data_IF_715254631226
#
_entry.id   IF_715254631226
#
_cell.length_a   1.000
_cell.length_b   1.000
_cell.length_c   1.000
_cell.angle_alpha   90.00
_cell.angle_beta   90.00
_cell.angle_gamma   90.00
#
_symmetry.space_group_name_H-M   'P 1'
#
loop_
_entity.id
_entity.type
_entity.pdbx_description
1 polymer ?
#
# COMPACT_ATOMS: atom_id res chain seq x y z
N UNK A 1 -13.25 -7.80 -20.98
CA UNK A 1 -12.80 -6.48 -21.39
C UNK A 1 -12.51 -5.71 -19.77
N UNK A 2 -13.10 -5.92 -18.84
CA UNK A 2 -13.24 -4.93 -17.91
C UNK A 2 -12.39 -5.38 -16.46
N UNK A 3 -12.01 -6.58 -17.15
CA UNK A 3 -11.06 -7.40 -15.80
C UNK A 3 -9.54 -6.62 -15.65
N UNK A 4 -8.95 -6.51 -16.42
CA UNK A 4 -7.44 -5.76 -16.26
C UNK A 4 -7.69 -4.56 -15.91
N UNK A 5 -8.56 -3.71 -16.65
CA UNK A 5 -8.85 -2.39 -16.23
C UNK A 5 -9.44 -2.20 -14.92
N UNK A 6 -10.29 -2.92 -14.01
CA UNK A 6 -9.94 -3.19 -12.80
C UNK A 6 -9.24 -3.21 -11.81
N UNK A 7 -8.33 -4.65 -12.42
CA UNK A 7 -7.44 -4.79 -11.07
C UNK A 7 -6.38 -3.56 -11.34
N UNK A 8 -5.97 -2.60 -12.39
CA UNK A 8 -5.16 -1.73 -12.39
C UNK A 8 -5.80 -0.47 -11.43
N UNK A 9 -7.04 -0.23 -11.58
CA UNK A 9 -7.97 0.71 -10.93
C UNK A 9 -7.21 0.71 -9.54
N UNK A 10 -7.62 -0.98 -9.24
CA UNK A 10 -7.69 -1.49 -7.99
C UNK A 10 -6.37 -1.27 -7.16
N UNK A 11 -5.14 -1.55 -8.05
CA UNK A 11 -3.55 -1.41 -7.54
C UNK A 11 -3.66 0.10 -7.32
N UNK A 12 -3.71 0.69 -8.18
CA UNK A 12 -3.72 2.57 -7.87
C UNK A 12 -4.38 3.09 -6.90
N UNK A 13 -5.59 2.52 -6.26
CA UNK A 13 -6.25 3.17 -5.04
C UNK A 13 -6.24 2.28 -4.58
N UNK A 14 -5.30 1.24 -4.09
CA UNK A 14 -4.75 0.70 -2.96
C UNK A 14 -3.12 1.37 -2.86
N UNK A 15 -2.66 1.59 -3.45
CA UNK A 15 -1.25 2.41 -3.31
C UNK A 15 -1.57 3.94 -3.16
N UNK A 16 -2.47 4.45 -3.23
CA UNK A 16 -3.34 6.07 -3.30
C UNK A 16 -3.41 6.06 -1.44
N UNK A 17 -4.62 5.06 -0.97
CA UNK A 17 -4.84 4.97 0.42
C UNK A 17 -3.70 4.50 0.80
N UNK A 18 -3.11 3.69 0.78
CA UNK A 18 -1.82 2.87 1.63
C UNK A 18 -1.31 3.79 2.06
N UNK A 19 -0.80 5.08 1.29
CA UNK A 19 0.31 6.11 0.99
C UNK A 19 -0.22 6.94 1.78
N UNK A 20 -1.37 7.66 1.75
CA UNK A 20 -2.00 8.75 2.46
C UNK A 20 -2.10 8.74 3.93
N UNK A 21 -0.71 9.12 4.59
CA UNK A 21 -0.49 8.99 5.82
C UNK A 21 -1.16 10.44 6.80
N UNK A 22 -1.54 11.46 5.97
CA UNK A 22 -2.12 12.84 6.21
C UNK A 22 -3.53 11.90 7.00
N UNK A 23 -4.46 11.60 6.05
CA UNK A 23 -5.91 10.88 6.50
C UNK A 23 -5.60 10.15 7.96
N UNK A 24 -4.42 9.33 7.74
CA UNK A 24 -4.57 8.04 8.60
C UNK A 24 -4.06 8.58 9.95
N UNK A 25 -3.67 9.60 10.19
CA UNK A 25 -2.78 10.34 11.21
C UNK A 25 -4.04 11.14 11.82
N UNK A 26 -5.05 12.01 10.74
CA UNK A 26 -6.12 12.46 11.54
C UNK A 26 -7.40 11.73 11.88
N UNK A 27 -7.70 11.05 11.08
CA UNK A 27 -8.86 10.39 11.38
C UNK A 27 -8.56 9.10 12.15
N UNK A 28 -7.49 8.17 11.84
CA UNK A 28 -7.68 6.68 12.42
C UNK A 28 -6.88 7.06 14.05
N UNK A 29 -5.99 7.39 14.18
CA UNK A 29 -4.73 8.04 15.53
C UNK A 29 -5.75 8.67 16.50
N UNK A 30 -6.99 9.53 15.84
CA UNK A 30 -7.24 10.23 17.08
C UNK A 30 -8.97 9.04 17.61
N UNK A 31 -8.84 7.97 16.88
CA UNK A 31 -10.19 7.34 17.14
C UNK A 31 -10.26 5.93 17.82
N UNK A 32 -8.92 5.44 17.63
CA UNK A 32 -8.43 3.93 18.17
C UNK A 32 -6.73 3.91 17.66
N UNK A 33 -6.06 4.13 18.83
CA UNK A 33 -4.83 4.73 18.47
C UNK A 33 -4.22 2.71 18.52
N UNK A 34 -4.25 2.21 19.55
CA UNK A 34 -4.34 0.45 19.30
C UNK A 34 -4.38 -0.20 17.84
N UNK A 35 -5.13 0.30 17.45
CA UNK A 35 -5.47 -0.24 15.73
C UNK A 35 -4.86 0.62 14.39
N UNK A 36 -3.83 1.51 14.80
CA UNK A 36 -3.35 2.32 13.80
C UNK A 36 -2.79 1.85 12.36
N UNK A 37 -2.58 1.71 11.32
CA UNK A 37 -2.29 1.46 10.28
C UNK A 37 -0.40 1.84 10.34
N UNK A 38 0.05 0.95 9.77
CA UNK A 38 1.53 0.70 9.84
C UNK A 38 2.32 2.04 9.47
N UNK A 39 1.88 2.72 8.32
CA UNK A 39 2.46 4.34 8.19
C UNK A 39 2.41 5.35 9.32
N UNK A 40 1.63 5.42 10.67
CA UNK A 40 1.05 5.65 11.33
C UNK A 40 1.99 5.60 12.58
N UNK A 41 2.01 4.35 12.58
CA UNK A 41 3.24 3.54 13.70
C UNK A 41 4.35 4.33 13.44
N UNK A 42 5.06 4.47 12.01
CA UNK A 42 6.08 4.45 11.59
C UNK A 42 6.55 5.79 11.83
N UNK A 43 5.89 6.64 11.45
CA UNK A 43 6.19 7.71 12.20
C UNK A 43 6.23 8.20 13.74
N UNK A 44 5.88 7.96 14.06
CA UNK A 44 5.66 7.54 15.79
C UNK A 44 7.37 7.30 16.29
N UNK A 45 7.94 6.38 15.88
CA UNK A 45 9.56 5.88 15.90
C UNK A 45 10.34 6.94 15.61
N UNK A 46 10.43 8.46 14.59
CA UNK A 46 10.92 9.12 14.18
C UNK A 46 11.03 9.65 15.27
N UNK A 47 9.78 10.49 16.08
CA UNK A 47 9.23 11.34 17.15
C UNK A 47 10.06 10.69 18.40
N UNK A 48 10.09 9.82 18.38
CA UNK A 48 10.95 8.82 19.65
C UNK A 48 12.09 9.22 19.87
N UNK A 49 12.70 10.37 20.33
CA UNK A 49 13.80 11.15 21.21
C UNK A 49 15.15 10.59 20.72
N UNK A 50 14.99 10.83 19.14
CA UNK A 50 16.50 10.25 18.61
C UNK A 50 16.93 8.79 18.58
N UNK A 51 16.24 8.14 18.61
CA UNK A 51 16.45 6.46 18.89
C UNK A 51 16.05 5.69 17.64
N UNK A 52 15.38 6.11 16.39
CA UNK A 52 14.33 5.40 15.72
C UNK A 52 14.59 5.37 14.37
N UNK A 53 16.01 6.20 13.88
CA UNK A 53 16.72 6.33 12.49
C UNK A 53 16.93 4.98 12.08
N UNK A 54 17.60 4.39 12.47
CA UNK A 54 18.05 2.97 12.13
C UNK A 54 16.59 1.52 11.71
N UNK A 55 15.07 2.18 12.77
CA UNK A 55 14.35 1.02 12.77
C UNK A 55 13.29 1.81 11.33
N UNK A 56 13.28 2.82 11.62
CA UNK A 56 12.64 4.11 10.26
C UNK A 56 12.97 3.33 9.06
N UNK A 57 14.21 3.14 8.30
CA UNK A 57 14.86 2.43 7.08
C UNK A 57 14.25 0.97 6.97
N UNK A 58 14.14 0.09 8.32
CA UNK A 58 13.76 -0.82 8.22
C UNK A 58 12.62 -1.47 8.14
N UNK A 59 11.78 -0.80 9.14
CA UNK A 59 10.18 -0.91 9.49
C UNK A 59 9.41 0.26 7.68
N UNK A 60 10.14 1.01 7.14
CA UNK A 60 9.46 1.47 5.57
C UNK A 60 9.43 0.27 4.79
N UNK A 61 11.15 -0.25 4.68
CA UNK A 61 11.08 -1.71 3.89
C UNK A 61 9.85 -2.55 4.05
N UNK A 62 9.84 -2.62 5.36
CA UNK A 62 8.93 -3.94 5.56
C UNK A 62 6.88 -3.43 4.98
N UNK A 63 6.87 -2.18 4.59
CA UNK A 63 5.97 -1.74 5.07
C UNK A 63 5.29 -1.51 2.93
N UNK A 64 6.37 -1.85 2.60
CA UNK A 64 6.35 -1.82 1.29
C UNK A 64 5.90 -3.35 0.71
N UNK A 65 6.50 -4.03 1.73
CA UNK A 65 5.74 -5.65 1.61
C UNK A 65 4.36 -6.05 1.19
N UNK A 66 3.83 -5.07 1.52
CA UNK A 66 1.91 -5.51 1.79
C UNK A 66 1.85 -4.74 0.30
N UNK A 67 2.21 -3.67 -0.58
CA UNK A 67 1.97 -3.33 -1.73
C UNK A 67 2.35 -3.81 -2.79
N UNK A 68 3.68 -4.35 -2.46
CA UNK A 68 3.91 -5.40 -3.18
C UNK A 68 2.98 -7.07 -4.03
N UNK A 69 2.43 -7.22 -2.41
CA UNK A 69 2.07 -8.16 -2.40
C UNK A 69 0.57 -8.37 -2.78
N UNK A 70 0.09 -7.33 -2.95
CA UNK A 70 -1.03 -6.81 -3.37
C UNK A 70 -0.74 -6.65 -5.02
N UNK A 71 -0.16 -6.26 -5.15
CA UNK A 71 0.46 -6.29 -6.67
C UNK A 71 0.47 -7.44 -7.56
N UNK A 72 1.45 -8.50 -6.75
CA UNK A 72 2.15 -9.69 -7.29
C UNK A 72 0.62 -10.12 -7.48
N UNK A 73 -0.65 -10.49 -6.51
CA UNK A 73 -1.48 -10.86 -6.13
C UNK A 73 -2.27 -10.52 -7.35
N UNK A 74 -2.38 -9.39 -8.27
CA UNK A 74 -3.23 -8.69 -8.73
C UNK A 74 -2.82 -9.05 -10.28
N UNK A 75 -1.50 -9.02 -10.05
CA UNK A 75 -0.47 -9.36 -12.19
C UNK A 75 -1.18 -10.27 -12.56
N UNK A 76 -1.55 -11.73 -11.98
CA UNK A 76 -1.99 -12.53 -13.06
C UNK A 76 -3.24 -12.16 -13.84
N UNK A 77 -3.66 -11.27 -13.62
CA UNK A 77 -5.12 -10.49 -14.44
C UNK A 77 -4.56 -9.25 -15.63
N UNK A 78 -3.44 -8.68 -15.16
CA UNK A 78 -3.03 -7.90 -16.37
C UNK A 78 -2.08 -8.90 -17.22
N UNK A 79 -1.51 -9.95 -16.93
CA UNK A 79 -1.31 -11.12 -17.85
C UNK A 79 -2.48 -11.49 -18.59
N UNK A 80 -3.39 -12.05 -17.88
CA UNK A 80 -4.25 -12.33 -18.79
C UNK A 80 -5.04 -11.72 -19.77
N UNK A 81 -5.19 -10.23 -19.27
CA UNK A 81 -5.48 -8.93 -19.79
C UNK A 81 -5.04 -9.17 -21.42
N UNK A 82 -3.72 -8.71 -21.76
CA UNK A 82 -2.75 -8.61 -22.69
C UNK A 82 -2.85 -9.64 -23.24
N UNK A 83 -2.58 -11.15 -23.29
CA UNK A 83 -2.99 -12.19 -24.42
C UNK A 83 -4.72 -12.33 -24.41
N UNK A 84 -5.30 -12.76 -23.72
CA UNK A 84 -6.76 -12.11 -24.17
C UNK A 84 -6.87 -11.18 -25.41
N UNK A 85 -6.46 -9.90 -25.06
CA UNK A 85 -6.92 -8.98 -25.63
C UNK A 85 -5.95 -9.01 -27.44
N UNK A 86 -5.08 -10.23 -27.12
CA UNK A 86 -4.15 -10.64 -28.25
C UNK A 86 -4.56 -11.60 -29.61
N UNK A 87 -5.66 -12.38 -28.64
CA UNK A 87 -5.83 -13.33 -29.95
C UNK A 87 -7.36 -12.58 -30.72
N UNK A 88 -7.68 -11.58 -31.13
CA UNK A 88 -8.76 -10.90 -31.24
C UNK A 88 -8.39 -10.00 -32.07
N UNK A 89 -7.00 -9.91 -32.58
CA UNK A 89 -7.16 -9.38 -33.57
C UNK A 89 -6.76 -10.13 -35.10
#
# INVERSE_FOLDING_TARGET
MSVPVLAALAIFQFLFVWNDLLVALVYLSVVNPDNNPLPVYLTGLVNSIGGGTQFLGAAAFLSMLLPLAVFFSLQRYFVRGIVGGSVKG
#
